data_IF_604113262628
#
_entry.id   IF_604113262628
#
_cell.length_a   1.000
_cell.length_b   1.000
_cell.length_c   1.000
_cell.angle_alpha   90.00
_cell.angle_beta   90.00
_cell.angle_gamma   90.00
#
_symmetry.space_group_name_H-M   'P 1'
#
loop_
_entity.id
_entity.type
_entity.pdbx_description
1 polymer ?
#
# COMPACT_ATOMS: atom_id res chain seq x y z
N UNK A 1 -14.87 -14.21 -2.38
CA UNK A 1 -16.30 -15.28 -1.46
C UNK A 1 -17.44 -14.20 -1.79
N UNK A 2 -18.59 -14.69 -1.97
CA UNK A 2 -19.81 -13.77 -2.61
C UNK A 2 -20.96 -14.47 -1.32
N UNK A 3 -21.85 -13.38 -1.62
CA UNK A 3 -23.40 -14.40 -0.42
C UNK A 3 -23.67 -15.94 -0.77
N UNK A 4 -23.33 -16.35 -1.87
CA UNK A 4 -23.52 -18.02 -2.49
C UNK A 4 -22.69 -18.34 -1.53
N UNK A 5 -21.29 -18.32 -0.85
CA UNK A 5 -20.44 -19.08 -0.32
C UNK A 5 -19.97 -18.52 1.00
N UNK A 6 -20.95 -17.53 1.30
CA UNK A 6 -20.65 -17.15 2.98
C UNK A 6 -21.83 -16.34 2.87
N UNK A 7 -22.49 -16.48 3.66
CA UNK A 7 -24.41 -15.66 4.31
C UNK A 7 -23.54 -14.32 4.72
N UNK A 8 -22.43 -14.03 5.57
CA UNK A 8 -22.00 -13.15 6.69
C UNK A 8 -21.38 -11.60 5.16
N UNK A 9 -21.10 -12.14 3.79
CA UNK A 9 -20.83 -11.11 2.47
C UNK A 9 -22.36 -10.93 2.43
N UNK A 10 -22.98 -10.07 2.18
CA UNK A 10 -24.00 -9.04 1.46
C UNK A 10 -24.41 -9.47 0.28
N UNK A 11 -25.43 -9.67 0.37
CA UNK A 11 -26.45 -10.11 -1.15
C UNK A 11 -25.75 -9.27 -2.45
N UNK A 12 -24.86 -9.55 -3.59
CA UNK A 12 -24.73 -8.66 -4.35
C UNK A 12 -23.17 -8.33 -4.33
N UNK A 13 -22.84 -8.80 -3.16
CA UNK A 13 -21.29 -7.61 -2.53
C UNK A 13 -20.20 -8.94 -3.29
N UNK A 14 -19.04 -8.29 -3.30
CA UNK A 14 -17.64 -9.26 -3.04
C UNK A 14 -16.79 -9.31 -2.05
N UNK A 15 -16.50 -10.01 -1.44
CA UNK A 15 -15.12 -9.74 0.01
C UNK A 15 -14.18 -10.32 -0.90
N UNK A 16 -13.00 -9.90 -0.45
CA UNK A 16 -12.03 -10.27 -0.51
C UNK A 16 -11.00 -10.52 0.71
N UNK A 17 -10.45 -11.61 0.69
CA UNK A 17 -9.60 -11.70 2.51
C UNK A 17 -8.30 -12.25 1.84
N UNK A 18 -7.25 -11.04 2.34
CA UNK A 18 -5.60 -10.76 1.95
C UNK A 18 -5.31 -11.46 2.57
N UNK A 19 -4.30 -12.45 3.01
CA UNK A 19 -3.22 -12.73 3.89
C UNK A 19 -1.83 -12.04 3.17
N UNK A 20 -1.33 -10.84 4.05
CA UNK A 20 0.11 -9.98 4.04
C UNK A 20 1.37 -11.16 4.26
N UNK A 21 2.32 -10.72 3.62
CA UNK A 21 3.60 -11.04 3.65
C UNK A 21 4.25 -10.91 5.27
N UNK A 22 4.37 -11.00 5.89
CA UNK A 22 4.84 -11.20 7.66
C UNK A 22 6.52 -11.22 7.70
N UNK A 23 7.44 -10.99 6.60
CA UNK A 23 8.73 -10.35 6.55
C UNK A 23 8.67 -9.18 5.96
N UNK A 24 7.68 -8.67 5.73
CA UNK A 24 8.20 -6.98 5.09
C UNK A 24 8.36 -5.96 6.02
N UNK A 25 9.50 -5.33 5.65
CA UNK A 25 9.08 -3.90 6.74
C UNK A 25 9.53 -2.61 6.17
N UNK A 26 9.40 -1.71 6.37
CA UNK A 26 9.33 -0.47 6.20
C UNK A 26 11.18 -0.23 6.30
N UNK A 27 11.20 1.15 5.19
CA UNK A 27 13.25 1.59 5.76
C UNK A 27 13.51 1.96 6.49
N UNK A 28 12.91 3.03 7.69
CA UNK A 28 12.89 2.69 8.83
C UNK A 28 13.01 1.93 9.74
N UNK A 29 12.61 0.18 9.25
CA UNK A 29 12.75 -0.69 10.34
C UNK A 29 11.51 -1.31 10.53
N UNK A 30 10.05 -0.56 10.54
CA UNK A 30 8.73 -0.51 11.69
C UNK A 30 8.31 -1.89 10.78
N UNK A 31 7.55 -2.77 10.69
CA UNK A 31 6.70 -3.81 10.23
C UNK A 31 5.52 -2.88 9.22
N UNK A 32 5.51 -3.49 8.02
CA UNK A 32 4.56 -3.33 7.48
C UNK A 32 3.55 -4.34 7.72
N UNK A 33 2.21 -3.58 8.05
CA UNK A 33 0.90 -4.23 8.50
C UNK A 33 -0.37 -4.33 8.38
N UNK A 34 -1.13 -4.88 8.33
CA UNK A 34 -2.82 -4.52 7.70
C UNK A 34 -3.38 -3.53 8.35
N UNK A 35 -2.67 -2.46 9.24
CA UNK A 35 -2.93 -1.21 9.82
C UNK A 35 -2.86 0.56 8.46
N UNK A 36 -1.63 -0.47 7.80
CA UNK A 36 -1.18 0.56 6.52
C UNK A 36 -1.78 0.00 5.51
N UNK A 37 -2.48 -0.93 4.99
CA UNK A 37 -3.45 -1.72 4.23
C UNK A 37 -4.21 -0.76 4.20
N UNK A 38 -5.04 -1.02 5.49
CA UNK A 38 -6.37 -0.42 5.90
C UNK A 38 -6.22 1.40 5.33
N UNK A 39 -5.37 1.89 6.35
CA UNK A 39 -5.22 3.07 6.23
C UNK A 39 -4.87 3.29 4.73
N UNK A 40 -4.23 2.76 3.90
CA UNK A 40 -4.08 3.44 2.48
C UNK A 40 -5.02 3.12 1.65
N UNK A 41 -6.14 2.11 1.88
CA UNK A 41 -7.27 2.32 1.12
C UNK A 41 -8.78 3.43 1.15
N UNK A 42 -8.40 3.68 2.85
CA UNK A 42 -9.37 4.57 3.31
C UNK A 42 -8.83 6.16 2.91
N UNK A 43 -7.68 6.19 2.76
CA UNK A 43 -7.17 7.95 3.03
C UNK A 43 -7.27 7.98 0.71
N UNK A 44 -6.93 6.88 0.66
CA UNK A 44 -7.17 7.50 -1.28
C UNK A 44 -8.92 6.91 -1.26
N UNK A 45 -9.60 6.45 -0.82
CA UNK A 45 -11.08 6.13 -0.78
C UNK A 45 -11.68 7.88 -0.38
N UNK A 46 -11.07 8.62 0.79
CA UNK A 46 -11.22 9.83 1.18
C UNK A 46 -10.71 10.76 0.05
N UNK A 47 -9.77 10.66 -0.25
CA UNK A 47 -9.32 11.68 -1.77
C UNK A 47 -10.33 11.54 -3.25
N UNK A 48 -10.82 10.35 -2.81
CA UNK A 48 -11.50 10.61 -4.79
C UNK A 48 -12.92 10.97 -4.39
N UNK A 49 -13.42 10.77 -3.66
CA UNK A 49 -14.97 11.43 -3.04
C UNK A 49 -14.75 12.62 -2.73
N UNK A 50 -13.76 13.20 -1.78
CA UNK A 50 -13.51 14.84 -1.70
C UNK A 50 -13.04 15.37 -3.64
N UNK A 51 -12.85 14.64 -4.71
CA UNK A 51 -12.95 15.36 -5.75
C UNK A 51 -11.19 15.81 -6.28
N UNK A 52 -10.04 15.25 -5.06
CA UNK A 52 -8.95 15.80 -5.25
C UNK A 52 -8.52 15.06 -5.64
N UNK A 53 -8.38 14.10 -6.10
CA UNK A 53 -7.76 12.74 -6.48
C UNK A 53 -8.97 12.31 -7.79
N UNK A 54 -8.03 12.06 -8.97
CA UNK A 54 -8.77 11.78 -10.39
C UNK A 54 -7.79 10.53 -10.29
N UNK A 55 -8.09 9.32 -10.36
CA UNK A 55 -7.30 7.72 -10.49
C UNK A 55 -8.26 7.06 -11.20
N UNK A 56 -7.64 7.00 -12.65
CA UNK A 56 -8.28 6.46 -13.64
C UNK A 56 -8.04 4.74 -13.19
N UNK A 57 -7.50 4.17 -12.53
CA UNK A 57 -7.14 2.60 -12.51
C UNK A 57 -7.50 1.90 -11.16
N UNK A 58 -7.83 3.08 -9.83
CA UNK A 58 -7.86 2.92 -8.51
C UNK A 58 -9.77 3.10 -8.19
N UNK A 59 -10.53 2.66 -9.05
CA UNK A 59 -11.93 3.02 -8.68
C UNK A 59 -12.43 2.47 -7.42
N UNK A 60 -12.45 2.82 -6.19
CA UNK A 60 -12.52 2.96 -4.97
C UNK A 60 -13.81 3.28 -4.42
N UNK A 61 -14.59 3.67 -5.48
CA UNK A 61 -16.09 4.25 -5.24
C UNK A 61 -17.26 3.60 -4.51
N UNK A 62 -17.15 1.90 -5.25
CA UNK A 62 -17.73 1.24 -5.18
C UNK A 62 -17.27 0.17 -3.66
N UNK A 63 -15.93 1.09 -3.42
CA UNK A 63 -15.70 -0.04 -1.60
C UNK A 63 -16.64 0.05 -0.66
N UNK A 64 -17.15 -0.83 -0.34
CA UNK A 64 -18.17 -1.21 1.47
C UNK A 64 -17.67 -1.05 2.28
N UNK A 65 -16.59 -1.83 2.52
CA UNK A 65 -15.45 -1.94 3.59
C UNK A 65 -14.26 -2.07 3.51
N UNK A 66 -13.47 -1.69 4.32
CA UNK A 66 -12.15 -2.62 4.25
C UNK A 66 -11.41 -2.31 5.90
N UNK A 67 -11.26 -3.40 6.39
CA UNK A 67 -10.97 -3.58 8.05
C UNK A 67 -9.98 -4.37 8.17
N UNK A 68 -8.85 -4.86 9.12
CA UNK A 68 -8.23 -5.94 9.58
C UNK A 68 -8.48 -7.05 10.94
N UNK A 69 -9.17 -8.38 10.07
CA UNK A 69 -9.18 -8.73 11.59
C UNK A 69 -8.14 -9.37 12.31
N UNK A 70 -6.82 -9.20 11.48
CA UNK A 70 -4.93 -9.54 12.73
C UNK A 70 -4.33 -8.51 11.89
N UNK A 71 -3.03 -8.44 12.41
CA UNK A 71 -1.73 -7.71 12.07
C UNK A 71 -1.60 -8.32 10.58
N UNK A 72 -1.93 -9.07 9.76
CA UNK A 72 -1.47 -9.27 8.87
C UNK A 72 -2.52 -9.73 7.95
N UNK A 73 -3.65 -9.63 8.22
CA UNK A 73 -4.86 -10.16 7.46
C UNK A 73 -5.71 -8.87 7.26
N UNK A 74 -6.24 -8.60 5.56
CA UNK A 74 -6.83 -7.46 5.59
C UNK A 74 -7.85 -7.98 4.47
N UNK A 75 -9.13 -7.68 5.19
CA UNK A 75 -10.52 -8.15 4.54
C UNK A 75 -11.12 -6.66 3.51
N UNK A 76 -11.70 -6.56 2.28
CA UNK A 76 -11.64 -5.52 1.62
C UNK A 76 -12.97 -5.93 1.19
N UNK A 77 -13.98 -5.20 0.78
CA UNK A 77 -15.23 -5.73 0.51
C UNK A 77 -15.96 -4.16 -0.44
N UNK A 78 -17.00 -5.04 -1.67
CA UNK A 78 -17.30 -3.85 -2.67
C UNK A 78 -18.62 -4.37 -2.54
N UNK A 79 -19.59 -2.97 -2.89
CA UNK A 79 -21.11 -3.39 -2.91
C UNK A 79 -21.65 -3.77 -4.22
N UNK A 80 -20.63 -4.55 -5.20
CA UNK A 80 -21.02 -4.81 -6.49
C UNK A 80 -20.46 -6.50 -6.29
N UNK A 81 -21.33 -7.46 -6.78
CA UNK A 81 -20.45 -8.93 -7.49
C UNK A 81 -19.59 -8.76 -8.22
N UNK A 82 -18.40 -8.84 -8.34
CA UNK A 82 -17.48 -9.20 -9.37
C UNK A 82 -16.24 -9.32 -8.95
N UNK A 83 -15.58 -10.39 -9.84
CA UNK A 83 -14.27 -11.27 -9.55
C UNK A 83 -13.32 -9.45 -10.02
N UNK A 84 -13.28 -8.59 -10.83
CA UNK A 84 -12.64 -7.60 -11.44
C UNK A 84 -12.42 -6.69 -10.48
N UNK A 85 -13.32 -6.72 -9.00
CA UNK A 85 -13.19 -5.88 -7.83
C UNK A 85 -11.66 -5.86 -7.36
N UNK A 86 -11.06 -6.93 -7.28
CA UNK A 86 -9.76 -7.44 -7.13
C UNK A 86 -8.64 -6.09 -7.99
N UNK A 87 -8.69 -5.66 -9.02
CA UNK A 87 -7.53 -4.98 -9.21
C UNK A 87 -8.04 -3.86 -8.95
N UNK A 88 -9.28 -3.34 -8.41
CA UNK A 88 -9.18 -2.14 -7.93
C UNK A 88 -7.88 -1.15 -6.91
N UNK A 89 -7.77 -2.40 -6.17
CA UNK A 89 -6.97 -2.58 -4.84
C UNK A 89 -5.30 -3.37 -5.10
N UNK A 90 -5.45 -3.89 -5.78
CA UNK A 90 -4.57 -5.86 -5.79
C UNK A 90 -3.26 -4.43 -5.99
N UNK A 91 -3.12 -3.10 -7.15
CA UNK A 91 -2.01 -2.48 -7.20
C UNK A 91 -1.57 -1.77 -6.37
N UNK A 92 -2.21 -1.08 -5.96
CA UNK A 92 -2.37 0.23 -4.66
C UNK A 92 -0.66 0.05 -4.17
N UNK A 93 0.09 1.08 -3.83
CA UNK A 93 1.27 1.84 -3.24
C UNK A 93 0.69 1.82 -1.99
N UNK A 94 1.45 0.85 -0.69
CA UNK A 94 0.91 0.95 0.57
C UNK A 94 1.05 2.04 1.26
N UNK A 95 1.21 2.98 2.00
CA UNK A 95 1.52 4.03 2.84
C UNK A 95 2.06 3.38 3.75
N UNK A 96 2.88 4.08 4.27
CA UNK A 96 3.19 3.70 6.29
C UNK A 96 2.69 4.48 6.72
N UNK A 97 1.46 3.99 7.38
CA UNK A 97 0.19 4.62 8.72
C UNK A 97 0.98 5.64 9.41
N UNK A 98 2.14 5.07 9.74
CA UNK A 98 3.39 5.53 11.00
C UNK A 98 3.67 6.88 10.59
N UNK A 99 3.94 7.53 9.56
CA UNK A 99 4.57 8.62 9.37
C UNK A 99 3.10 9.46 9.00
N UNK A 100 2.01 9.23 8.65
CA UNK A 100 1.04 10.03 8.02
C UNK A 100 0.15 10.04 9.04
N UNK A 101 1.10 11.31 10.09
CA UNK A 101 0.27 11.53 12.00
C UNK A 101 -0.65 12.63 10.92
N UNK A 102 -1.44 13.15 11.65
CA UNK A 102 -2.47 13.99 11.97
C UNK A 102 -1.92 15.68 11.80
N UNK A 103 -0.81 15.61 11.94
CA UNK A 103 -0.40 16.96 11.41
C UNK A 103 0.33 17.01 9.44
N UNK A 104 0.53 15.84 9.54
CA UNK A 104 1.08 15.68 7.95
C UNK A 104 -0.61 15.96 7.09
N UNK A 105 -1.18 15.08 7.24
CA UNK A 105 -2.71 14.89 6.72
C UNK A 105 -3.21 16.73 6.97
N UNK A 106 -3.35 17.82 7.93
CA UNK A 106 -3.66 18.90 7.79
C UNK A 106 -3.48 19.88 7.10
N UNK A 107 -1.67 19.98 7.09
CA UNK A 107 -1.34 20.79 6.69
C UNK A 107 -0.45 20.92 5.29
N UNK A 108 -0.68 19.53 4.63
CA UNK A 108 -0.34 18.96 3.53
C UNK A 108 -1.72 18.69 2.32
N UNK A 109 -1.93 19.59 1.81
CA UNK A 109 -2.62 19.10 0.42
C UNK A 109 -1.74 18.01 -0.05
N UNK A 110 -2.18 16.51 -1.12
CA UNK A 110 -1.21 15.51 -1.27
C UNK A 110 -0.64 15.83 -2.68
N UNK A 111 -1.11 17.09 -3.23
CA UNK A 111 -0.08 17.43 -4.66
C UNK A 111 0.73 18.56 -3.82
N UNK A 112 0.71 18.77 -2.84
CA UNK A 112 2.31 19.79 -1.64
C UNK A 112 2.89 18.53 -1.17
N UNK A 113 2.49 17.26 -0.54
CA UNK A 113 3.50 16.59 -0.56
C UNK A 113 4.65 16.03 -0.81
N UNK A 114 5.74 16.64 -0.02
CA UNK A 114 7.12 15.88 -1.02
C UNK A 114 7.91 15.21 -0.01
N UNK A 115 7.54 14.19 0.43
CA UNK A 115 8.43 13.14 1.63
C UNK A 115 9.94 12.73 0.61
N UNK A 116 11.00 12.97 1.78
CA UNK A 116 12.17 13.50 1.59
C UNK A 116 12.96 14.49 1.23
N UNK A 117 12.34 15.43 1.10
CA UNK A 117 12.63 17.08 0.34
C UNK A 117 12.03 18.13 1.58
N UNK A 118 11.66 17.70 2.26
CA UNK A 118 11.45 18.38 4.08
C UNK A 118 11.97 17.61 4.92
N UNK A 119 12.72 17.58 5.85
CA UNK A 119 13.32 16.81 7.12
C UNK A 119 11.98 16.84 7.66
N UNK A 120 11.26 17.03 7.97
CA UNK A 120 9.99 17.37 8.92
C UNK A 120 8.88 16.00 7.79
N UNK A 121 9.11 15.60 6.55
CA UNK A 121 8.48 14.49 5.94
C UNK A 121 9.58 13.35 5.55
N UNK A 122 9.88 12.44 6.05
CA UNK A 122 10.66 11.40 6.08
C UNK A 122 10.00 10.36 5.14
N UNK A 123 11.60 10.28 3.91
CA UNK A 123 10.83 9.22 3.13
C UNK A 123 10.67 8.14 3.31
N UNK A 124 9.78 7.02 3.63
CA UNK A 124 9.72 5.63 4.17
C UNK A 124 8.88 5.41 3.15
N UNK A 125 9.37 3.91 2.72
CA UNK A 125 8.82 2.81 1.44
C UNK A 125 9.51 1.46 1.81
N UNK A 126 8.96 0.90 1.48
CA UNK A 126 8.58 -0.88 1.20
C UNK A 126 9.40 -1.56 -0.02
N UNK A 127 10.00 -0.55 -0.90
CA UNK A 127 10.30 -1.17 -1.94
C UNK A 127 11.75 -1.45 -2.65
N UNK A 128 11.66 -2.15 -3.44
CA UNK A 128 12.87 -2.44 -3.82
C UNK A 128 13.93 -1.74 -3.90
N UNK A 129 14.18 0.23 -4.13
CA UNK A 129 14.80 0.77 -3.85
C UNK A 129 14.86 2.10 -2.66
N UNK A 130 15.04 2.56 -2.46
CA UNK A 130 15.51 4.11 -1.81
C UNK A 130 16.16 5.49 -2.01
N UNK A 131 15.84 6.26 -2.05
CA UNK A 131 16.34 7.94 -2.50
C UNK A 131 17.69 7.83 -1.85
N UNK A 132 18.97 7.61 -1.92
CA UNK A 132 19.70 7.93 -1.65
C UNK A 132 20.75 9.11 -1.58
N UNK A 133 20.35 9.69 -2.99
CA UNK A 133 21.03 11.08 -3.06
C UNK A 133 19.99 11.97 -3.98
N UNK A 134 20.01 13.39 -4.37
CA UNK A 134 19.12 13.79 -5.17
C UNK A 134 19.77 15.16 -5.28
N UNK A 135 19.63 16.12 -6.47
CA UNK A 135 19.67 17.57 -6.66
C UNK A 135 18.47 18.10 -7.49
N UNK A 136 17.74 18.73 -7.10
CA UNK A 136 16.31 18.97 -7.66
C UNK A 136 16.59 20.03 -8.43
N UNK A 137 15.82 19.07 -9.69
CA UNK A 137 15.79 19.29 -11.01
C UNK A 137 16.99 18.47 -12.00
N UNK A 138 17.76 18.12 -11.82
CA UNK A 138 19.05 17.41 -11.89
C UNK A 138 19.13 15.83 -11.91
N UNK A 139 19.01 15.39 -10.50
CA UNK A 139 19.00 13.77 -10.75
C UNK A 139 18.42 13.39 -9.68
N UNK A 140 18.23 12.06 -9.43
CA UNK A 140 17.73 11.48 -8.29
C UNK A 140 18.25 9.86 -8.40
N UNK A 141 19.26 9.50 -7.17
CA UNK A 141 19.64 8.74 -6.81
C UNK A 141 19.03 7.47 -6.57
N UNK A 142 19.33 6.60 -6.51
CA UNK A 142 18.47 5.51 -5.97
C UNK A 142 19.46 3.85 -5.60
N UNK A 143 19.22 3.90 -4.15
CA UNK A 143 20.23 2.79 -3.71
C UNK A 143 19.35 1.53 -3.71
N UNK A 144 19.76 0.35 -3.75
CA UNK A 144 19.25 -0.91 -3.57
C UNK A 144 18.80 -0.89 -2.04
N UNK A 145 17.26 -1.66 -1.71
CA UNK A 145 16.69 -1.48 -0.32
C UNK A 145 17.52 -2.80 0.02
N UNK A 146 18.32 -3.16 1.29
CA UNK A 146 18.99 -4.68 1.73
C UNK A 146 17.55 -5.12 2.41
N UNK A 147 16.53 -4.31 2.65
CA UNK A 147 15.48 -5.52 3.58
C UNK A 147 14.00 -5.19 2.56
N UNK A 148 14.62 -5.49 1.60
CA UNK A 148 13.06 -5.70 0.77
C UNK A 148 13.07 -7.21 0.76
N UNK A 149 11.60 -7.08 0.83
CA UNK A 149 11.13 -8.47 1.21
C UNK A 149 11.34 -10.07 0.04
N UNK A 150 11.50 -9.38 -1.42
CA UNK A 150 11.63 -9.80 -2.33
C UNK A 150 12.87 -9.90 -2.76
N UNK A 151 14.16 -9.68 -1.84
CA UNK A 151 15.27 -9.57 -2.56
C UNK A 151 15.75 -10.83 -2.87
N UNK A 152 16.68 -10.82 -3.55
CA UNK A 152 17.27 -12.15 -3.76
C UNK A 152 18.56 -12.45 -3.37
N UNK A 153 18.70 -12.82 -1.95
CA UNK A 153 19.59 -13.20 -1.57
C UNK A 153 21.13 -13.27 -2.17
N UNK A 154 20.77 -14.01 -3.56
CA UNK A 154 22.05 -14.41 -4.94
C UNK A 154 22.97 -13.24 -4.80
N UNK A 155 22.06 -11.85 -5.10
CA UNK A 155 22.65 -10.94 -6.04
C UNK A 155 23.38 -9.78 -4.87
N UNK A 156 23.48 -10.33 -3.77
CA UNK A 156 24.95 -9.54 -2.88
C UNK A 156 24.32 -8.13 -2.40
N UNK A 157 24.83 -7.74 -1.62
CA UNK A 157 25.05 -5.84 -1.18
C UNK A 157 25.36 -5.38 -2.77
N UNK A 158 24.86 -5.14 -3.78
CA UNK A 158 25.66 -4.55 -4.59
C UNK A 158 25.51 -3.08 -4.68
N UNK A 159 26.96 -2.53 -3.71
CA UNK A 159 27.02 -0.98 -3.43
C UNK A 159 27.87 -0.72 -5.42
N UNK A 160 26.55 -0.34 -6.00
CA UNK A 160 26.80 0.14 -7.38
C UNK A 160 26.80 1.58 -7.42
N UNK A 161 27.77 2.03 -7.32
CA UNK A 161 27.64 3.44 -7.81
C UNK A 161 27.66 3.37 -9.13
N UNK A 162 26.43 3.48 -9.57
CA UNK A 162 26.23 3.66 -11.25
C UNK A 162 26.47 4.84 -11.75
N UNK A 163 27.58 5.62 -11.48
CA UNK A 163 27.43 6.85 -12.46
C UNK A 163 27.33 6.39 -14.03
N UNK A 164 25.84 6.87 -14.26
CA UNK A 164 25.27 6.42 -15.64
C UNK A 164 26.54 7.49 -16.86
N UNK A 165 27.35 7.23 -16.88
CA UNK A 165 27.88 7.47 -18.45
C UNK A 165 27.40 6.73 -19.48
N UNK A 166 26.44 7.18 -20.37
CA UNK A 166 25.46 6.43 -21.58
C UNK A 166 26.03 6.04 -22.36
N UNK A 167 26.36 4.95 -22.98
CA UNK A 167 27.78 5.26 -24.31
C UNK A 167 26.67 4.43 -25.19
N UNK A 168 26.40 5.02 -26.39
CA UNK A 168 25.17 4.51 -27.58
C UNK A 168 25.96 2.92 -28.27
N UNK A 169 25.25 1.80 -28.38
CA UNK A 169 25.02 1.37 -28.93
C UNK A 169 24.34 -0.35 -29.14
N UNK A 170 23.90 -1.25 -29.69
CA UNK A 170 22.96 -2.08 -29.89
C UNK A 170 23.73 -3.69 -29.71
N UNK A 171 22.70 -4.50 -29.12
CA UNK A 171 22.56 -6.21 -29.64
C UNK A 171 21.47 -6.25 -29.03
N UNK A 172 20.58 -7.64 -29.31
CA UNK A 172 19.82 -8.37 -28.88
C UNK A 172 20.05 -9.78 -28.35
N UNK A 173 20.53 -10.21 -27.19
CA UNK A 173 20.52 -12.18 -27.19
C UNK A 173 20.68 -11.92 -25.66
N UNK A 174 20.17 -12.45 -24.47
CA UNK A 174 20.16 -13.23 -23.32
C UNK A 174 19.28 -12.99 -22.50
N UNK A 175 17.96 -13.34 -22.71
CA UNK A 175 17.21 -13.88 -21.45
C UNK A 175 16.62 -15.37 -21.10
N UNK A 176 17.47 -15.93 -20.62
CA UNK A 176 17.13 -17.18 -19.81
C UNK A 176 16.31 -17.02 -18.87
N UNK A 177 15.08 -18.09 -18.32
CA UNK A 177 14.47 -18.49 -17.41
C UNK A 177 14.38 -20.23 -16.93
N UNK A 178 14.59 -20.04 -15.42
CA UNK A 178 14.66 -21.30 -14.83
C UNK A 178 13.91 -21.55 -13.85
N UNK A 179 13.46 -22.73 -13.78
CA UNK A 179 11.80 -22.35 -13.20
C UNK A 179 11.67 -23.06 -11.53
N UNK A 180 10.57 -22.74 -10.17
CA UNK A 180 9.53 -23.00 -9.23
C UNK A 180 10.51 -23.46 -8.41
N UNK A 181 9.42 -23.52 -6.92
CA UNK A 181 8.75 -24.71 -5.77
C UNK A 181 8.29 -23.85 -4.95
N UNK A 182 6.84 -24.13 -4.34
CA UNK A 182 6.50 -23.54 -3.28
C UNK A 182 6.09 -24.98 -2.36
N UNK A 183 6.15 -24.68 -0.73
CA UNK A 183 5.49 -25.27 -0.13
C UNK A 183 4.49 -25.08 0.73
N UNK A 184 3.61 -25.04 0.86
CA UNK A 184 2.27 -25.16 2.11
C UNK A 184 2.47 -25.58 3.24
N UNK A 185 2.15 -24.98 4.72
CA UNK A 185 1.69 -25.74 5.68
C UNK A 185 0.49 -24.60 6.28
N UNK A 186 -0.38 -25.14 6.56
CA UNK A 186 -0.99 -24.37 7.38
C UNK A 186 -1.45 -24.72 8.90
N UNK A 187 -2.38 -23.43 9.21
CA UNK A 187 -2.98 -23.30 10.61
C UNK A 187 -2.44 -22.53 11.79
N UNK A 188 -3.82 -21.73 11.90
CA UNK A 188 -4.00 -21.49 13.64
C UNK A 188 -5.17 -20.78 13.70
N UNK A 189 -6.35 -20.87 14.44
CA UNK A 189 -7.62 -19.89 14.63
C UNK A 189 -7.17 -18.88 16.01
N UNK A 190 -8.07 -17.89 15.20
CA UNK A 190 -8.34 -16.72 16.93
C UNK A 190 -9.67 -16.12 16.52
N UNK A 191 -10.23 -15.95 17.76
CA UNK A 191 -11.48 -15.24 17.89
C UNK A 191 -11.97 -13.56 17.91
N UNK A 192 -12.38 -13.08 17.39
CA UNK A 192 -13.07 -11.57 16.93
C UNK A 192 -13.73 -11.29 18.36
N UNK A 193 -13.20 -10.08 18.86
CA UNK A 193 -14.00 -9.00 19.51
C UNK A 193 -13.87 -7.95 19.31
N UNK A 194 -15.45 -7.59 18.74
CA UNK A 194 -16.22 -6.62 18.16
C UNK A 194 -16.12 -5.49 18.97
N UNK A 195 -15.98 -4.21 19.14
CA UNK A 195 -15.90 -2.99 19.63
C UNK A 195 -16.79 -2.18 18.71
N UNK A 196 -18.10 -1.65 18.91
CA UNK A 196 -18.67 -0.52 17.75
C UNK A 196 -18.60 0.90 18.74
N UNK A 197 -18.00 1.66 17.90
CA UNK A 197 -17.66 3.27 18.31
C UNK A 197 -19.04 4.10 17.84
N UNK A 198 -19.55 4.70 18.57
CA UNK A 198 -21.08 5.25 18.25
C UNK A 198 -20.75 6.75 18.14
N UNK A 199 -20.54 7.42 17.08
CA UNK A 199 -19.66 8.73 16.81
C UNK A 199 -21.32 10.01 16.42
N UNK A 200 -21.56 10.56 17.73
CA UNK A 200 -22.43 11.57 17.86
C UNK A 200 -21.87 12.82 17.37
N UNK A 201 -22.60 13.89 16.38
CA UNK A 201 -21.97 14.94 15.89
C UNK A 201 -23.02 15.92 16.16
N UNK A 202 -22.44 17.01 17.26
CA UNK A 202 -22.86 17.88 17.66
C UNK A 202 -23.18 18.89 16.40
N UNK A 203 -24.61 19.44 16.16
CA UNK A 203 -24.40 20.81 14.94
C UNK A 203 -24.13 22.03 15.80
N UNK A 204 -23.43 22.57 15.80
CA UNK A 204 -23.46 24.15 16.00
C UNK A 204 -24.22 24.94 14.94
N UNK A 205 -25.22 25.34 15.32
CA UNK A 205 -26.29 26.15 14.51
C UNK A 205 -25.38 27.81 14.00
N UNK A 206 -25.42 27.50 12.62
CA UNK A 206 -25.04 29.45 12.53
C UNK A 206 -26.57 30.21 12.64
N UNK A 207 -26.10 31.31 13.86
CA UNK A 207 -26.89 32.28 14.26
C UNK A 207 -26.36 33.71 13.20
N UNK A 208 -27.68 33.84 12.43
CA UNK A 208 -27.69 35.18 11.51
C UNK A 208 -26.83 35.69 9.87
#
# INVERSE_FOLDING_TARGET
ETHDDNPEVISGHTRFTIDLIRNATWTDGMALTADDVVFTIIYLQQLILDEELVVWDWDLSHLYSVFNPTTYQVVVEFLTESYWNFEKFAYLKILPKHIYTSEIYQETQWWDWNPGFNDEHPLVTSGPFTLSDFDEGEYYELSRNPDYYYRDESLGTATTNTTTNLPNTTSPSDINYEPLTIWLTAGFTAAILIVTVEISRRRTGAQD
#
